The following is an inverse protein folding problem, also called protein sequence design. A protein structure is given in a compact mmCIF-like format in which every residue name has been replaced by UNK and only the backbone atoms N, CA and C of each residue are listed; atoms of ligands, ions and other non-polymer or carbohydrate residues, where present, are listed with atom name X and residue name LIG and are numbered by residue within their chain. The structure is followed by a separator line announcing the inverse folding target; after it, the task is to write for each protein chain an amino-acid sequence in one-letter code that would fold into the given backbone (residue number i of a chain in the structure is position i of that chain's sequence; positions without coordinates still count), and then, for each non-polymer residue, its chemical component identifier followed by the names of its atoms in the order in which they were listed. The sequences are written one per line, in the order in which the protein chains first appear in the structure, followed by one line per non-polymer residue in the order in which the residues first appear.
data_IF_237703633047
#
_entry.id   IF_237703633047
#
_cell.length_a   1.000
_cell.length_b   1.000
_cell.length_c   1.000
_cell.angle_alpha   90.00
_cell.angle_beta   90.00
_cell.angle_gamma   90.00
#
_symmetry.space_group_name_H-M   'P 1'
#
loop_
_entity.id
_entity.type
_entity.pdbx_description
1 polymer ?
#
# COMPACT_ATOMS: atom_id res chain seq x y z
N UNK A 1 -26.59 1.15 -7.75
CA UNK A 1 -25.94 0.66 -7.85
C UNK A 1 -25.95 1.01 -8.11
N UNK A 2 -26.10 0.94 -7.44
CA UNK A 2 -24.98 1.40 -7.36
C UNK A 2 -24.79 1.55 -7.11
N UNK A 3 -24.87 1.13 -7.17
CA UNK A 3 -23.70 1.02 -7.11
C UNK A 3 -22.67 1.40 -7.15
N UNK A 4 -22.73 1.87 -7.98
CA UNK A 4 -21.76 2.23 -7.98
C UNK A 4 -20.77 2.75 -7.26
N UNK A 5 -21.24 3.27 -6.54
CA UNK A 5 -20.24 3.86 -6.13
C UNK A 5 -19.27 3.68 -4.91
N UNK A 6 -19.46 2.64 -4.85
CA UNK A 6 -18.62 2.20 -4.14
C UNK A 6 -17.71 2.07 -4.38
N UNK A 7 -17.37 1.25 -5.29
CA UNK A 7 -16.37 0.85 -5.72
C UNK A 7 -15.41 1.35 -5.50
N UNK A 8 -15.52 1.95 -5.70
CA UNK A 8 -14.06 3.10 -5.88
C UNK A 8 -13.51 3.24 -5.08
N UNK A 9 -13.78 2.74 -3.74
CA UNK A 9 -13.05 3.02 -3.00
C UNK A 9 -11.82 2.70 -2.67
N UNK A 10 -11.10 0.93 -3.07
CA UNK A 10 -9.79 0.25 -3.28
C UNK A 10 -9.08 0.39 -3.68
N UNK A 11 -7.70 1.01 -3.59
CA UNK A 11 -6.66 0.84 -4.89
C UNK A 11 -6.04 0.55 -3.72
N UNK A 12 -4.99 -0.23 -4.66
CA UNK A 12 -4.44 -1.49 -3.64
C UNK A 12 -3.14 -1.07 -5.38
N UNK A 13 -2.11 -1.39 -4.69
CA UNK A 13 -0.72 -0.77 -5.65
C UNK A 13 0.17 -2.19 -5.45
N UNK A 14 0.32 -2.66 -6.61
CA UNK A 14 1.17 -4.51 -6.82
C UNK A 14 2.52 -3.64 -7.51
N UNK A 15 2.97 -4.02 -6.22
CA UNK A 15 4.83 -4.41 -6.30
C UNK A 15 5.04 -5.72 -6.94
N UNK A 16 6.23 -5.69 -6.92
CA UNK A 16 7.33 -7.36 -7.33
C UNK A 16 6.98 -8.01 -6.38
N UNK A 17 7.27 -8.02 -4.99
CA UNK A 17 6.73 -8.83 -3.94
C UNK A 17 5.38 -8.61 -3.28
N UNK A 18 5.19 -7.40 -3.25
CA UNK A 18 4.07 -7.12 -2.15
C UNK A 18 3.23 -6.23 -2.81
N UNK A 19 2.11 -6.49 -2.31
CA UNK A 19 0.67 -5.65 -2.47
C UNK A 19 0.13 -4.67 -1.49
N UNK A 20 0.05 -3.24 -2.15
CA UNK A 20 -0.12 -2.10 -0.65
C UNK A 20 -1.44 -1.74 -0.68
N UNK A 21 -2.38 -2.14 0.19
CA UNK A 21 -3.84 -1.62 0.37
C UNK A 21 -3.13 -0.27 1.70
N UNK A 22 -3.74 0.52 0.54
CA UNK A 22 -3.78 2.19 1.57
C UNK A 22 -4.98 1.84 2.35
N UNK A 23 -6.19 1.60 2.23
CA UNK A 23 -7.30 1.89 2.77
C UNK A 23 -7.01 0.77 4.17
N UNK A 24 -5.81 0.12 4.52
CA UNK A 24 -5.94 -0.49 5.84
C UNK A 24 -6.23 -2.34 5.68
N UNK A 25 -6.12 -2.37 6.63
CA UNK A 25 -6.68 -3.86 6.54
C UNK A 25 -5.38 -4.90 7.52
N UNK A 26 -5.42 -5.81 7.38
CA UNK A 26 -4.16 -6.66 8.00
C UNK A 26 -2.99 -7.41 6.82
N UNK A 27 -2.19 -7.55 7.11
CA UNK A 27 -1.07 -8.39 6.40
C UNK A 27 -1.74 -9.72 6.15
N UNK A 28 -1.57 -10.19 4.67
CA UNK A 28 -1.74 -10.76 4.03
C UNK A 28 -0.44 -12.00 3.90
N UNK A 29 -0.30 -13.47 3.73
CA UNK A 29 0.30 -13.63 3.30
C UNK A 29 0.19 -14.86 2.19
N UNK A 30 0.53 -15.01 0.93
CA UNK A 30 -0.07 -16.29 0.06
C UNK A 30 0.54 -17.79 0.99
N UNK A 31 -0.99 -18.23 0.93
CA UNK A 31 -0.73 -19.90 1.19
C UNK A 31 0.28 -20.19 0.03
N UNK A 32 0.58 -20.43 -0.80
CA UNK A 32 1.50 -20.56 -1.79
C UNK A 32 3.07 -21.18 -0.82
N UNK A 33 3.30 -19.99 -0.37
CA UNK A 33 4.57 -20.14 0.05
C UNK A 33 4.81 -20.83 1.34
N UNK A 34 5.60 -21.38 1.63
CA UNK A 34 5.75 -22.46 2.95
C UNK A 34 5.79 -22.04 4.32
N UNK A 35 5.33 -22.20 4.83
CA UNK A 35 5.51 -21.94 6.37
C UNK A 35 6.68 -20.69 7.25
N UNK A 36 7.76 -21.36 6.64
CA UNK A 36 9.08 -20.87 7.30
C UNK A 36 8.99 -19.69 6.43
N UNK A 37 8.68 -19.27 4.92
CA UNK A 37 8.59 -18.46 4.20
C UNK A 37 7.66 -16.95 4.65
N UNK A 38 6.68 -17.63 5.21
CA UNK A 38 5.37 -16.63 5.43
C UNK A 38 5.56 -15.97 6.70
N UNK A 39 6.57 -16.79 7.70
CA UNK A 39 6.71 -15.77 8.66
C UNK A 39 7.76 -15.37 8.21
N UNK A 40 8.79 -15.93 8.08
CA UNK A 40 10.14 -14.87 7.53
C UNK A 40 9.26 -13.57 7.23
N UNK A 41 8.89 -13.34 5.91
CA UNK A 41 8.21 -12.29 5.18
C UNK A 41 7.06 -11.42 6.23
N UNK A 42 6.70 -12.07 6.47
CA UNK A 42 5.36 -11.11 7.97
C UNK A 42 6.32 -10.36 8.81
N UNK A 43 7.33 -11.08 9.10
CA UNK A 43 8.12 -10.23 10.18
C UNK A 43 8.72 -9.18 9.74
N UNK A 44 9.34 -9.17 8.57
CA UNK A 44 9.86 -8.21 7.38
C UNK A 44 9.00 -7.16 7.49
N UNK A 45 7.90 -7.48 7.00
CA UNK A 45 6.84 -6.66 6.20
C UNK A 45 6.48 -5.60 7.91
N UNK A 46 6.06 -6.70 8.83
CA UNK A 46 5.73 -5.80 10.42
C UNK A 46 6.61 -4.76 10.91
N UNK A 47 7.51 -5.20 10.18
CA UNK A 47 8.56 -3.76 10.66
C UNK A 47 8.63 -3.13 10.41
N UNK A 48 8.17 -2.94 8.98
CA UNK A 48 8.36 -1.58 7.97
C UNK A 48 7.03 -1.20 7.51
N UNK A 49 6.03 -2.28 7.82
CA UNK A 49 4.82 -1.47 7.14
C UNK A 49 4.03 -0.67 7.85
N UNK A 50 3.17 0.52 6.95
CA UNK A 50 2.53 1.46 8.06
C UNK A 50 1.91 0.66 8.73
N UNK A 51 1.46 1.48 9.55
CA UNK A 51 0.42 0.86 10.35
C UNK A 51 -1.03 1.34 9.95
N UNK A 52 -1.76 2.28 9.66
CA UNK A 52 -2.56 2.30 8.94
C UNK A 52 -2.97 1.81 7.58
N UNK A 53 -1.84 0.68 6.87
CA UNK A 53 -2.05 0.49 5.06
C UNK A 53 -2.01 -1.56 5.72
N UNK A 54 -2.75 -1.87 4.93
CA UNK A 54 -2.52 -3.25 4.64
C UNK A 54 -1.27 -3.52 4.03
N UNK A 55 -0.68 -5.02 4.00
CA UNK A 55 0.00 -5.36 2.85
C UNK A 55 0.00 -6.89 2.23
N UNK A 56 0.08 -7.24 1.56
CA UNK A 56 -0.17 -8.12 1.07
C UNK A 56 1.07 -8.96 0.40
N UNK A 57 1.37 -10.23 0.81
CA UNK A 57 2.69 -10.73 -0.03
C UNK A 57 2.57 -11.89 -0.48
N UNK A 58 3.27 -11.69 -1.62
CA UNK A 58 2.83 -12.56 -3.22
C UNK A 58 3.53 -13.26 -2.83
N UNK A 59 3.55 -14.89 -3.47
CA UNK A 59 4.18 -15.92 -3.90
C UNK A 59 6.08 -15.03 -4.48
N UNK A 60 5.92 -14.39 -5.32
CA UNK A 60 6.72 -13.94 -5.99
C UNK A 60 8.27 -13.69 -4.64
N UNK A 61 7.66 -13.40 -3.61
CA UNK A 61 8.42 -12.65 -2.61
C UNK A 61 9.32 -13.88 -1.98
N UNK A 62 8.87 -15.36 -2.20
CA UNK A 62 9.43 -16.53 -1.76
C UNK A 62 11.23 -16.61 -2.18
N UNK A 63 11.95 -16.36 -1.25
CA UNK A 63 13.42 -16.58 -1.43
C UNK A 63 14.15 -14.65 -1.77
N UNK A 64 13.32 -13.86 -1.65
CA UNK A 64 13.40 -12.67 -1.52
C UNK A 64 14.02 -12.18 -0.52
N UNK A 65 15.42 -11.48 -0.56
CA UNK A 65 16.01 -10.76 0.71
C UNK A 65 15.23 -10.12 1.30
N UNK A 66 15.49 -9.83 2.32
CA UNK A 66 14.95 -8.48 3.43
C UNK A 66 14.76 -7.06 2.56
N UNK A 67 16.02 -7.04 1.61
CA UNK A 67 17.02 -5.62 1.28
C UNK A 67 15.42 -5.55 0.59
N UNK A 68 15.02 -6.91 -0.39
CA UNK A 68 14.31 -6.64 -1.82
C UNK A 68 12.80 -6.20 -1.31
N UNK A 69 12.47 -7.19 -0.22
CA UNK A 69 11.17 -6.38 0.35
C UNK A 69 11.38 -4.84 0.66
N UNK A 70 12.07 -4.52 1.62
CA UNK A 70 12.22 -3.70 2.06
C UNK A 70 12.09 -2.48 1.23
N UNK A 71 12.79 -2.59 -0.05
CA UNK A 71 13.07 -1.58 -0.99
C UNK A 71 11.22 -1.83 -2.42
N UNK A 72 10.74 -2.17 -2.15
CA UNK A 72 9.57 -3.01 -2.37
C UNK A 72 8.58 -1.81 -2.35
N UNK A 73 8.25 -2.02 -0.97
CA UNK A 73 7.27 -1.71 -0.17
C UNK A 73 7.79 -0.44 0.17
N UNK A 74 8.83 -0.06 0.20
CA UNK A 74 8.87 1.91 0.14
C UNK A 74 8.78 2.39 -1.38
N UNK A 75 8.85 1.39 -2.12
CA UNK A 75 8.52 2.05 -3.66
C UNK A 75 7.11 1.98 -3.63
N UNK A 76 6.12 1.37 -3.26
CA UNK A 76 4.91 1.17 -3.22
C UNK A 76 4.26 2.37 -2.62
N UNK A 77 4.86 2.66 -0.96
CA UNK A 77 4.38 3.73 -0.26
C UNK A 77 4.78 5.22 -0.89
N UNK A 78 5.78 5.35 -1.31
CA UNK A 78 6.26 6.05 -2.21
C UNK A 78 5.08 6.35 -3.98
N UNK A 79 4.92 5.32 -4.24
CA UNK A 79 3.69 5.99 -5.21
C UNK A 79 2.26 5.99 -4.48
N UNK A 80 1.90 5.50 -3.50
CA UNK A 80 0.32 5.80 -2.50
C UNK A 80 0.70 6.90 -2.61
N UNK A 81 1.53 7.71 -1.95
CA UNK A 81 2.32 9.14 -1.61
C UNK A 81 1.80 10.37 -2.78
N UNK A 82 2.38 9.59 -3.49
CA UNK A 82 1.98 10.13 -5.16
C UNK A 82 0.79 10.49 -5.21
N UNK A 83 -0.14 9.60 -5.35
CA UNK A 83 -1.41 9.06 -5.87
C UNK A 83 -2.27 9.83 -4.65
N UNK A 84 -2.11 9.68 -3.83
CA UNK A 84 -2.61 10.59 -2.78
C UNK A 84 -2.29 12.14 -2.88
N UNK A 85 -1.27 12.54 -2.96
CA UNK A 85 -1.43 14.16 -3.25
C UNK A 85 -1.94 14.23 -4.73
N UNK A 86 -2.02 13.83 -5.46
CA UNK A 86 -2.67 14.06 -6.74
C UNK A 86 -4.13 14.04 -6.71
N UNK A 87 -4.68 13.11 -5.47
CA UNK A 87 -6.12 13.40 -5.17
C UNK A 87 -6.75 14.23 -4.48
N UNK A 88 -5.84 14.51 -3.67
CA UNK A 88 -6.06 15.80 -2.62
C UNK A 88 -6.42 16.71 -3.25
N UNK A 89 -5.01 16.99 -4.65
CA UNK A 89 -5.03 18.45 -5.00
C UNK A 89 -6.22 18.56 -5.85
N UNK A 90 -6.70 17.63 -6.55
CA UNK A 90 -7.76 17.21 -7.31
C UNK A 90 -9.09 17.20 -6.34
N UNK A 91 -9.27 16.74 -5.64
CA UNK A 91 -10.50 17.27 -4.79
C UNK A 91 -10.43 18.67 -4.13
N UNK A 92 -9.00 19.06 -3.50
CA UNK A 92 -9.19 20.08 -2.98
C UNK A 92 -8.89 21.29 -4.29
N UNK A 93 -8.78 20.98 -5.43
CA UNK A 93 -8.37 21.70 -6.30
C UNK A 93 -8.73 23.42 -6.63
N UNK A 94 -9.74 23.49 -5.57
CA UNK A 94 -10.11 24.75 -5.63
C UNK A 94 -9.10 25.58 -5.13
N UNK A 95 -8.59 26.02 -5.74
CA UNK A 95 -7.54 27.18 -5.43
C UNK A 95 -7.78 28.10 -4.24
N UNK A 96 -9.08 28.74 -4.25
CA UNK A 96 -9.27 29.71 -3.20
C UNK A 96 -9.49 28.72 -1.39
N UNK A 97 -9.36 27.39 -1.68
CA UNK A 97 -9.29 26.84 -0.70
C UNK A 97 -8.17 26.88 0.18
N UNK A 98 -7.26 26.20 -0.66
CA UNK A 98 -6.09 26.25 -0.39
C UNK A 98 -5.48 27.63 0.04
N UNK A 99 -5.84 28.74 -0.87
CA UNK A 99 -5.34 29.54 -0.49
C UNK A 99 -5.48 30.35 0.63
N UNK A 100 -6.74 30.14 0.99
CA UNK A 100 -6.93 30.65 2.46
C UNK A 100 -6.26 30.17 3.59
N UNK A 101 -5.83 28.93 3.36
CA UNK A 101 -4.72 29.05 4.17
C UNK A 101 -3.91 29.71 4.42
N UNK A 102 -3.57 30.39 3.84
CA UNK A 102 -2.39 30.98 3.81
C UNK A 102 -2.43 32.07 4.05
N UNK A 103 -3.27 32.29 4.53
CA UNK A 103 -3.07 33.50 4.22
C UNK A 103 -2.23 33.68 5.22
#
# INVERSE_FOLDING_TARGET
GHKGARLTSQVTLAGRFLVLVPSGGMTGVSRKLSERERSRLKNIVSKIAPKDMGVIIRTAAEGASEDAIVKDLESLVRQWERINAKREEFWHGNPQRRRRRHR
#
